data_IF_500255564121
#
_entry.id   IF_500255564121
#
_cell.length_a   1.000
_cell.length_b   1.000
_cell.length_c   1.000
_cell.angle_alpha   90.00
_cell.angle_beta   90.00
_cell.angle_gamma   90.00
#
_symmetry.space_group_name_H-M   'P 1'
#
loop_
_entity.id
_entity.type
_entity.pdbx_description
1 polymer ?
#
# COMPACT_ATOMS: atom_id res chain seq x y z
N UNK A 1 22.56 10.36 6.79
CA UNK A 1 21.42 10.16 8.08
C UNK A 1 22.09 9.24 9.19
N UNK A 2 22.36 9.04 10.09
CA UNK A 2 22.45 7.85 11.19
C UNK A 2 20.83 7.31 10.74
N UNK A 3 21.08 5.73 11.53
CA UNK A 3 20.12 4.91 11.52
C UNK A 3 18.78 4.73 12.57
N UNK A 4 18.96 6.04 13.92
CA UNK A 4 18.15 6.24 14.38
C UNK A 4 17.16 7.38 13.76
N UNK A 5 17.76 8.24 13.30
CA UNK A 5 16.95 9.61 12.97
C UNK A 5 16.48 9.30 11.39
N UNK A 6 16.87 8.02 10.66
CA UNK A 6 16.48 7.53 9.73
C UNK A 6 14.70 6.82 9.94
N UNK A 7 15.12 5.73 11.25
CA UNK A 7 13.84 5.27 11.61
C UNK A 7 12.78 6.31 12.39
N UNK A 8 13.12 7.12 12.64
CA UNK A 8 12.14 8.12 13.01
C UNK A 8 11.08 8.93 12.15
N UNK A 9 12.15 8.99 10.92
CA UNK A 9 11.18 9.24 9.83
C UNK A 9 10.43 8.07 8.82
N UNK A 10 10.82 6.86 9.10
CA UNK A 10 10.09 5.95 8.99
C UNK A 10 8.88 5.63 9.63
N UNK A 11 8.97 5.92 11.03
CA UNK A 11 7.91 6.14 12.27
C UNK A 11 6.77 6.73 11.51
N UNK A 12 7.05 8.34 11.33
CA UNK A 12 6.79 9.77 10.53
C UNK A 12 5.82 9.25 9.43
N UNK A 13 6.33 8.25 8.24
CA UNK A 13 6.15 8.36 7.24
C UNK A 13 4.88 6.84 6.82
N UNK A 14 5.26 6.08 8.08
CA UNK A 14 4.21 4.94 8.16
C UNK A 14 3.33 5.36 9.07
N UNK A 15 2.73 6.59 10.16
CA UNK A 15 1.69 6.74 10.47
C UNK A 15 0.39 6.84 9.90
N UNK A 16 -0.27 6.26 9.75
CA UNK A 16 -1.72 6.37 10.09
C UNK A 16 -2.31 7.67 10.04
N UNK A 17 -1.80 8.91 10.91
CA UNK A 17 -1.65 9.84 10.92
C UNK A 17 -1.27 11.24 9.73
N UNK A 18 -0.05 10.57 9.43
CA UNK A 18 0.28 11.54 7.99
C UNK A 18 -0.71 11.50 6.75
N UNK A 19 -1.10 12.29 6.16
CA UNK A 19 -1.91 12.49 5.43
C UNK A 19 -1.96 11.94 4.16
N UNK A 20 -1.26 10.86 4.10
CA UNK A 20 -1.08 10.51 2.63
C UNK A 20 -2.15 9.87 1.60
N UNK A 21 -3.62 9.64 2.51
CA UNK A 21 -4.32 9.32 2.13
C UNK A 21 -4.89 7.78 1.45
N UNK A 22 -3.85 6.90 1.79
CA UNK A 22 -4.28 5.29 1.47
C UNK A 22 -5.23 4.67 2.23
N UNK A 23 -5.71 5.49 3.43
CA UNK A 23 -6.93 5.18 4.46
C UNK A 23 -8.06 5.18 3.53
N UNK A 24 -8.69 5.48 2.11
CA UNK A 24 -9.36 5.61 1.40
C UNK A 24 -9.73 4.43 0.29
N UNK A 25 -8.81 3.48 0.61
CA UNK A 25 -8.93 2.62 -0.76
C UNK A 25 -8.84 1.07 0.36
N UNK A 26 -9.41 0.22 -0.48
CA UNK A 26 -9.51 -0.97 0.49
C UNK A 26 -9.07 -2.06 -0.68
N UNK A 27 -8.60 -2.03 -1.87
CA UNK A 27 -7.91 -2.59 -3.04
C UNK A 27 -8.54 -4.45 -2.98
N UNK A 28 -9.67 -4.01 -3.26
CA UNK A 28 -10.47 -5.12 -3.87
C UNK A 28 -11.46 -5.66 -2.25
N UNK A 29 -10.69 -5.45 -1.13
CA UNK A 29 -11.42 -5.76 0.48
C UNK A 29 -12.64 -6.14 0.39
N UNK A 30 -13.14 -4.93 -0.20
CA UNK A 30 -14.77 -5.09 0.00
C UNK A 30 -15.27 -5.51 -0.81
N UNK A 31 -15.09 -5.49 -1.92
CA UNK A 31 -16.05 -6.47 -2.74
C UNK A 31 -15.98 -8.12 -2.28
N UNK A 32 -14.26 -8.71 -2.19
CA UNK A 32 -14.56 -10.08 -1.84
C UNK A 32 -15.31 -10.01 -0.86
N UNK A 33 -15.31 -8.79 0.31
CA UNK A 33 -16.59 -9.30 1.73
C UNK A 33 -17.97 -9.45 1.23
N UNK A 34 -18.22 -8.86 0.03
CA UNK A 34 -19.93 -8.22 -0.79
C UNK A 34 -20.08 -9.95 -1.21
N UNK A 35 -19.31 -10.19 -1.91
CA UNK A 35 -19.24 -11.22 -2.48
C UNK A 35 -19.48 -12.93 -2.09
N UNK A 36 -19.24 -12.68 -0.46
CA UNK A 36 -18.60 -13.67 0.60
C UNK A 36 -17.58 -14.61 0.66
N UNK A 37 -16.21 -13.91 -0.07
CA UNK A 37 -15.18 -14.63 -0.84
C UNK A 37 -13.97 -14.82 0.10
N UNK A 38 -14.51 -13.51 1.71
CA UNK A 38 -13.70 -14.03 2.85
C UNK A 38 -13.79 -14.78 3.76
N UNK A 39 -14.41 -15.89 3.21
CA UNK A 39 -15.02 -17.27 3.89
C UNK A 39 -15.86 -16.98 4.93
N UNK A 40 -16.47 -18.45 5.17
CA UNK A 40 -18.14 -17.98 6.40
C UNK A 40 -17.47 -17.69 7.27
N UNK A 41 -16.38 -17.48 8.13
CA UNK A 41 -15.57 -16.86 9.36
C UNK A 41 -16.08 -18.10 10.50
N UNK A 42 -15.05 -17.97 11.56
CA UNK A 42 -15.68 -18.71 12.84
C UNK A 42 -16.33 -17.98 13.51
N UNK A 43 -17.07 -18.39 13.66
CA UNK A 43 -18.26 -17.97 14.98
C UNK A 43 -17.61 -18.28 16.76
N UNK A 44 -17.27 -16.52 16.67
CA UNK A 44 -16.95 -16.56 18.29
C UNK A 44 -18.08 -15.92 19.10
N UNK A 45 -18.43 -16.86 20.16
CA UNK A 45 -19.14 -16.65 20.88
C UNK A 45 -18.67 -15.30 21.68
N UNK A 46 -18.99 -13.90 21.87
CA UNK A 46 -18.38 -12.68 22.66
C UNK A 46 -18.35 -13.26 24.53
N UNK A 47 -17.52 -12.89 24.98
CA UNK A 47 -17.07 -13.55 27.26
C UNK A 47 -18.26 -12.38 27.15
N UNK A 48 -18.94 -12.81 27.84
CA UNK A 48 -20.12 -12.59 28.63
C UNK A 48 -20.53 -10.34 28.51
N UNK A 49 -21.31 -10.51 27.45
CA UNK A 49 -22.31 -9.44 28.24
C UNK A 49 -22.64 -9.10 26.64
N UNK A 50 -22.11 -9.32 25.67
CA UNK A 50 -22.77 -9.04 24.30
C UNK A 50 -23.69 -10.16 23.61
N UNK A 51 -24.57 -9.88 22.86
CA UNK A 51 -25.53 -11.18 22.56
C UNK A 51 -25.61 -11.56 20.85
N UNK A 52 -24.27 -10.64 20.32
CA UNK A 52 -24.53 -11.31 18.88
C UNK A 52 -22.95 -12.09 18.63
N UNK A 53 -23.44 -12.82 17.61
CA UNK A 53 -21.98 -13.65 17.19
C UNK A 53 -21.44 -13.26 15.64
N UNK A 54 -20.00 -13.31 16.53
CA UNK A 54 -19.49 -12.72 15.48
C UNK A 54 -18.66 -13.64 14.99
N UNK A 55 -18.52 -13.35 13.52
CA UNK A 55 -17.81 -13.85 12.71
C UNK A 55 -16.23 -13.73 12.34
N UNK A 56 -15.40 -13.95 12.72
CA UNK A 56 -14.19 -13.36 13.04
C UNK A 56 -13.65 -14.36 11.57
N UNK A 57 -13.28 -13.13 10.59
CA UNK A 57 -12.26 -13.85 9.15
C UNK A 57 -10.96 -13.59 9.27
N UNK A 58 -10.12 -13.00 10.25
CA UNK A 58 -9.25 -12.93 10.80
C UNK A 58 -7.78 -13.38 9.70
N UNK A 59 -7.86 -14.78 9.77
CA UNK A 59 -7.46 -15.74 8.72
C UNK A 59 -7.96 -15.25 7.44
N UNK A 60 -8.70 -14.94 6.71
CA UNK A 60 -8.63 -14.68 5.40
C UNK A 60 -8.30 -13.45 4.84
N UNK A 61 -8.42 -12.69 6.34
CA UNK A 61 -7.70 -11.19 6.25
C UNK A 61 -6.15 -11.47 6.04
N UNK A 62 -5.87 -12.09 6.65
CA UNK A 62 -4.25 -12.48 7.06
C UNK A 62 -3.54 -13.00 5.21
N UNK A 63 -4.29 -13.87 5.26
CA UNK A 63 -4.20 -14.22 3.95
C UNK A 63 -4.36 -13.71 2.82
N UNK A 64 -5.07 -12.36 2.31
CA UNK A 64 -5.39 -11.37 2.05
C UNK A 64 -4.27 -10.70 1.52
N UNK A 65 -3.88 -10.25 2.70
CA UNK A 65 -2.53 -9.24 2.92
C UNK A 65 -1.01 -10.15 2.84
N UNK A 66 -1.23 -11.12 3.04
CA UNK A 66 0.51 -12.14 2.62
C UNK A 66 0.39 -12.34 1.49
N UNK A 67 -0.89 -12.43 0.41
CA UNK A 67 -0.82 -12.43 -0.91
C UNK A 67 -0.51 -11.24 -1.20
N UNK A 68 -1.08 -10.13 -0.53
CA UNK A 68 -0.64 -8.73 -1.17
C UNK A 68 0.96 -8.50 -1.51
N UNK A 69 1.39 -8.88 -0.06
CA UNK A 69 2.93 -8.55 0.16
C UNK A 69 3.84 -9.37 -0.56
N UNK A 70 3.46 -10.65 -1.02
CA UNK A 70 4.26 -11.40 -1.86
C UNK A 70 4.33 -11.40 -3.13
N UNK A 71 2.71 -11.01 -3.80
CA UNK A 71 2.76 -11.17 -5.61
C UNK A 71 2.34 -9.74 -5.96
N UNK A 72 2.12 -8.92 -5.39
CA UNK A 72 1.95 -7.63 -5.88
C UNK A 72 3.26 -6.33 -5.39
N UNK A 73 3.45 -6.62 -3.59
CA UNK A 73 4.27 -5.09 -2.99
C UNK A 73 5.59 -5.95 -3.50
N UNK A 74 6.19 -7.36 -2.98
CA UNK A 74 7.30 -7.58 -2.99
C UNK A 74 7.53 -7.68 -4.46
N UNK A 75 6.88 -7.57 -5.83
CA UNK A 75 7.71 -8.45 -7.03
C UNK A 75 7.57 -7.12 -8.14
N UNK A 76 6.39 -6.38 -7.17
CA UNK A 76 6.64 -4.85 -7.73
C UNK A 76 6.21 -3.34 -7.60
N UNK A 77 5.51 -3.45 -6.26
CA UNK A 77 5.77 -1.99 -5.90
C UNK A 77 6.85 -1.20 -5.55
N UNK A 78 7.53 -2.21 -4.64
CA UNK A 78 9.25 -2.73 -4.14
C UNK A 78 9.91 -2.23 -4.89
N UNK A 79 9.91 -2.76 -5.88
CA UNK A 79 10.68 -2.82 -6.95
C UNK A 79 11.32 -1.64 -7.54
N UNK A 80 9.83 -1.27 -8.14
CA UNK A 80 9.94 0.54 -8.38
C UNK A 80 9.92 1.40 -7.32
N UNK A 81 9.78 1.42 -6.01
CA UNK A 81 10.26 2.15 -4.54
C UNK A 81 11.85 2.18 -4.64
N UNK A 82 12.63 1.12 -4.88
CA UNK A 82 14.04 1.22 -4.75
C UNK A 82 14.74 1.27 -6.29
N UNK A 83 13.95 1.07 -7.43
CA UNK A 83 14.32 1.61 -8.38
C UNK A 83 14.42 2.78 -8.32
N UNK A 84 13.44 3.69 -8.33
CA UNK A 84 13.17 5.43 -7.82
C UNK A 84 13.99 5.86 -6.92
N UNK A 85 14.19 5.09 -5.52
CA UNK A 85 15.00 5.85 -4.71
C UNK A 85 16.89 6.30 -4.91
N UNK A 86 17.06 5.09 -5.96
CA UNK A 86 18.39 5.21 -6.50
C UNK A 86 18.25 5.97 -7.68
N UNK A 87 17.45 6.27 -8.78
CA UNK A 87 17.30 6.85 -9.33
C UNK A 87 16.85 8.69 -8.96
N UNK A 88 16.84 8.88 -7.52
CA UNK A 88 16.08 10.08 -6.88
C UNK A 88 16.86 11.51 -7.91
N UNK A 89 17.70 11.31 -8.59
CA UNK A 89 18.46 12.70 -9.16
C UNK A 89 18.03 12.51 -10.89
N UNK A 90 17.26 11.65 -11.07
CA UNK A 90 17.08 11.63 -12.55
C UNK A 90 15.64 11.33 -12.89
N UNK A 91 15.44 12.82 -13.24
CA UNK A 91 13.39 12.88 -13.35
C UNK A 91 13.29 12.28 -14.32
N UNK A 92 14.11 11.88 -15.44
CA UNK A 92 13.46 11.20 -16.86
C UNK A 92 13.38 10.15 -16.25
N UNK A 93 14.18 9.09 -15.68
CA UNK A 93 14.51 7.71 -15.21
C UNK A 93 13.03 7.90 -14.16
N UNK A 94 12.43 8.33 -13.29
CA UNK A 94 11.51 8.69 -12.45
C UNK A 94 10.35 8.25 -13.17
N UNK A 95 9.94 9.19 -14.60
CA UNK A 95 8.95 9.15 -15.10
C UNK A 95 8.76 8.07 -15.66
N UNK A 96 9.80 7.39 -16.65
CA UNK A 96 9.88 6.26 -17.12
C UNK A 96 9.13 5.05 -16.31
N UNK A 97 9.72 5.09 -15.37
CA UNK A 97 9.25 4.05 -13.91
C UNK A 97 7.84 4.62 -13.96
N UNK A 98 7.41 5.66 -13.84
CA UNK A 98 6.23 5.92 -13.31
C UNK A 98 5.17 5.30 -14.36
N UNK A 99 5.51 5.49 -15.72
CA UNK A 99 4.29 5.22 -16.98
C UNK A 99 4.69 3.70 -17.30
N UNK A 100 5.70 2.93 -16.49
CA UNK A 100 5.97 1.36 -16.27
C UNK A 100 5.09 0.59 -15.40
N UNK A 101 4.45 1.64 -13.65
CA UNK A 101 3.54 1.62 -13.19
C UNK A 101 1.86 1.10 -14.02
N UNK A 102 1.65 2.17 -14.52
CA UNK A 102 0.95 3.24 -15.18
C UNK A 102 0.16 1.71 -16.22
N UNK A 103 1.09 1.67 -17.31
CA UNK A 103 1.06 0.27 -18.04
C UNK A 103 0.92 -1.35 -17.61
N UNK A 104 1.10 -1.51 -16.45
CA UNK A 104 1.43 -2.86 -15.90
C UNK A 104 0.08 -3.21 -14.45
N UNK A 105 -0.25 -1.78 -14.44
CA UNK A 105 -1.50 -1.92 -13.41
C UNK A 105 -2.81 -1.95 -14.59
N UNK A 106 -3.35 -3.20 -14.23
CA UNK A 106 -4.49 -3.61 -14.85
C UNK A 106 -5.75 -2.74 -14.71
N UNK A 107 -6.10 -2.89 -13.43
CA UNK A 107 -7.62 -2.48 -13.26
C UNK A 107 -7.45 -0.87 -12.93
N UNK A 108 -8.40 -0.13 -13.42
CA UNK A 108 -8.01 1.36 -13.62
C UNK A 108 -8.33 1.76 -12.17
N UNK A 109 -9.20 1.40 -11.51
CA UNK A 109 -9.78 2.04 -9.94
C UNK A 109 -8.02 1.68 -9.40
N UNK A 110 -7.57 0.64 -9.70
CA UNK A 110 -5.85 -0.21 -8.89
C UNK A 110 -5.07 1.56 -9.19
N UNK A 111 -4.87 1.98 -10.68
CA UNK A 111 -4.20 2.47 -11.32
C UNK A 111 -4.53 4.55 -10.55
N UNK A 112 -5.97 4.65 -10.32
CA UNK A 112 -6.12 5.36 -9.56
C UNK A 112 -5.69 5.93 -8.60
N UNK A 113 -5.89 4.68 -7.68
CA UNK A 113 -5.62 4.49 -6.06
C UNK A 113 -3.91 5.28 -6.05
N UNK A 114 -3.34 4.34 -6.70
CA UNK A 114 -2.30 4.27 -6.82
C UNK A 114 -1.59 6.17 -7.17
N UNK A 115 -2.34 6.66 -8.05
CA UNK A 115 -1.70 8.35 -8.61
C UNK A 115 -2.47 8.77 -7.55
N UNK A 116 -3.50 8.70 -7.19
CA UNK A 116 -4.22 9.66 -5.71
C UNK A 116 -3.42 9.59 -4.37
N UNK A 117 -3.15 8.72 -3.72
CA UNK A 117 -1.84 8.14 -3.37
C UNK A 117 -0.52 8.68 -2.88
N UNK A 118 0.05 8.54 -4.29
CA UNK A 118 1.32 8.87 -4.98
C UNK A 118 1.00 10.57 -4.45
N UNK A 119 0.19 11.19 -5.49
CA UNK A 119 0.03 12.52 -5.57
C UNK A 119 -0.11 13.45 -3.98
N UNK A 120 -1.09 12.79 -3.41
CA UNK A 120 -1.02 13.64 -2.02
C UNK A 120 0.24 13.18 -1.46
N UNK A 121 0.92 12.26 -1.12
CA UNK A 121 1.77 12.34 -0.34
C UNK A 121 2.98 13.00 -1.25
N UNK A 122 3.02 13.37 -2.41
CA UNK A 122 3.89 14.82 -3.22
C UNK A 122 3.40 15.62 -2.32
N UNK A 123 1.90 16.37 -2.82
CA UNK A 123 1.38 17.65 -2.27
C UNK A 123 1.77 17.55 -1.26
N UNK A 124 2.02 16.85 0.28
CA UNK A 124 2.47 17.08 1.60
C UNK A 124 4.08 17.03 1.47
N UNK A 125 4.72 16.39 0.61
CA UNK A 125 6.07 16.62 0.71
C UNK A 125 6.42 18.35 0.19
N UNK A 126 5.60 18.51 -0.50
CA UNK A 126 5.98 19.97 -1.30
C UNK A 126 5.64 21.05 -0.48
N UNK A 127 4.68 20.89 0.26
CA UNK A 127 4.25 21.82 1.48
C UNK A 127 5.31 21.56 2.51
N UNK A 128 5.89 20.46 3.31
CA UNK A 128 7.36 20.36 3.82
C UNK A 128 8.46 20.77 3.37
N UNK A 129 8.24 21.15 1.95
CA UNK A 129 9.70 21.82 1.49
C UNK A 129 10.54 20.64 1.11
N UNK A 130 10.40 19.31 1.01
CA UNK A 130 11.01 18.22 0.76
C UNK A 130 12.04 18.67 -0.74
N UNK A 131 13.32 18.52 -0.74
CA UNK A 131 13.64 19.09 -1.94
C UNK A 131 13.45 17.51 -2.90
N UNK A 132 13.22 18.44 -4.27
CA UNK A 132 12.74 17.84 -5.55
C UNK A 132 11.43 17.41 -5.47
N UNK A 133 10.42 17.66 -4.57
CA UNK A 133 9.32 17.57 -4.73
C UNK A 133 8.38 17.68 -5.68
N UNK A 134 8.69 19.62 -5.61
CA UNK A 134 8.00 20.81 -5.96
C UNK A 134 8.33 20.41 -7.84
N UNK A 135 9.28 20.17 -8.08
CA UNK A 135 10.04 19.81 -9.41
C UNK A 135 9.00 18.63 -9.88
N UNK A 136 9.61 17.76 -9.21
CA UNK A 136 8.54 15.80 -9.40
C UNK A 136 6.76 16.44 -9.56
N UNK A 137 5.98 17.35 -9.02
CA UNK A 137 4.92 18.07 -9.11
C UNK A 137 4.42 18.64 -9.85
N UNK A 138 5.31 19.45 -11.02
CA UNK A 138 5.09 20.18 -11.83
C UNK A 138 4.95 18.73 -13.03
N UNK A 139 5.85 17.90 -13.13
CA UNK A 139 6.09 17.20 -14.18
C UNK A 139 4.43 16.45 -13.99
N UNK A 140 3.85 15.83 -13.09
CA UNK A 140 2.40 15.21 -12.71
C UNK A 140 2.06 16.56 -13.02
N UNK A 141 1.64 18.17 -12.97
CA UNK A 141 0.85 18.36 -13.15
C UNK A 141 0.67 18.87 -14.80
N UNK A 142 1.57 18.97 -15.22
CA UNK A 142 1.76 19.03 -16.27
C UNK A 142 1.24 18.05 -17.51
N UNK A 143 0.93 16.57 -16.43
CA UNK A 143 0.63 15.52 -17.73
C UNK A 143 1.69 14.46 -18.18
N UNK A 144 2.76 14.95 -17.94
CA UNK A 144 4.01 14.06 -18.02
C UNK A 144 4.35 12.82 -18.05
N UNK A 145 4.10 12.97 -16.34
CA UNK A 145 3.96 11.54 -15.68
C UNK A 145 2.71 11.24 -14.36
N UNK A 146 2.12 10.27 -14.33
CA UNK A 146 1.34 9.68 -13.40
C UNK A 146 1.15 9.96 -12.11
N UNK A 147 2.18 9.88 -11.00
CA UNK A 147 2.71 10.14 -9.71
C UNK A 147 2.26 9.46 -9.12
N UNK A 148 2.86 7.78 -9.17
CA UNK A 148 2.29 6.37 -8.72
C UNK A 148 3.39 6.63 -7.17
N UNK A 149 2.44 6.18 -6.26
CA UNK A 149 3.21 5.65 -4.94
C UNK A 149 4.53 5.61 -4.53
N UNK A 150 4.50 3.86 -5.71
CA UNK A 150 6.00 3.51 -5.50
C UNK A 150 7.39 4.83 -5.82
N UNK A 151 6.91 5.01 -7.12
CA UNK A 151 8.23 6.59 -7.64
C UNK A 151 8.08 7.28 -6.75
N UNK A 152 6.84 7.88 -6.04
CA UNK A 152 6.64 8.99 -5.21
C UNK A 152 7.43 8.77 -3.50
N UNK A 153 7.52 7.77 -3.41
CA UNK A 153 8.21 7.25 -2.47
C UNK A 153 9.50 6.73 -1.94
N UNK A 154 10.08 5.83 -3.43
CA UNK A 154 11.32 5.97 -3.75
C UNK A 154 11.75 7.36 -3.83
N UNK A 155 11.58 8.56 -4.95
CA UNK A 155 11.90 9.79 -4.60
C UNK A 155 12.15 10.59 -3.31
N UNK A 156 11.15 10.81 -2.64
CA UNK A 156 11.04 11.92 -1.45
C UNK A 156 11.74 10.86 -0.60
N UNK A 157 11.40 9.64 -0.18
CA UNK A 157 12.34 9.45 1.22
C UNK A 157 13.88 8.82 0.80
N UNK A 158 13.93 8.99 -0.82
CA UNK A 158 15.97 9.23 -0.90
C UNK A 158 15.92 11.01 -0.16
N UNK A 159 15.20 11.71 -0.83
CA UNK A 159 15.35 12.85 -0.61
C UNK A 159 15.20 13.64 0.82
N UNK A 160 14.61 12.86 1.88
CA UNK A 160 14.56 12.74 3.03
C UNK A 160 15.56 12.59 3.57
N UNK A 161 16.75 11.36 3.09
CA UNK A 161 18.06 10.91 3.45
C UNK A 161 17.79 9.63 4.14
N UNK A 162 16.39 8.62 4.21
CA UNK A 162 15.83 7.96 4.86
C UNK A 162 16.98 6.76 4.30
N UNK A 163 17.18 5.71 5.10
CA UNK A 163 18.26 4.54 4.64
C UNK A 163 17.02 3.51 3.69
N UNK A 164 17.74 3.10 3.11
CA UNK A 164 16.58 2.45 1.90
C UNK A 164 16.35 1.22 2.49
N UNK A 165 16.48 0.46 3.94
CA UNK A 165 16.10 -0.60 4.67
C UNK A 165 14.81 -0.54 5.24
N UNK A 166 14.72 0.62 6.16
CA UNK A 166 13.75 1.63 6.48
C UNK A 166 12.50 2.37 5.56
N UNK A 167 12.79 2.81 4.16
CA UNK A 167 11.79 3.02 3.35
C UNK A 167 11.07 1.79 3.18
N UNK A 168 11.55 0.70 2.86
CA UNK A 168 10.64 -0.78 2.35
C UNK A 168 9.85 -0.97 3.30
N UNK A 169 10.81 -1.31 4.67
CA UNK A 169 10.00 -1.45 6.07
C UNK A 169 8.64 -0.33 6.61
N UNK A 170 8.66 0.67 5.64
CA UNK A 170 7.24 1.72 5.99
C UNK A 170 6.73 1.62 5.23
N UNK A 171 7.19 1.63 3.80
CA UNK A 171 5.74 0.69 2.36
C UNK A 171 5.43 -0.64 3.18
N UNK A 172 5.81 -1.49 3.44
CA UNK A 172 5.55 -2.78 3.55
C UNK A 172 4.51 -2.64 4.70
N UNK A 173 4.53 -2.08 5.94
CA UNK A 173 3.76 -1.72 6.92
C UNK A 173 2.41 -0.85 6.61
N UNK A 174 2.86 0.20 6.23
CA UNK A 174 1.97 0.87 5.45
C UNK A 174 0.66 0.66 4.51
N UNK A 175 1.51 -0.69 3.68
CA UNK A 175 0.14 -1.36 3.28
C UNK A 175 -0.38 -2.33 4.26
N UNK A 176 0.25 -3.38 5.03
CA UNK A 176 -0.50 -3.81 5.69
C UNK A 176 -1.84 -3.55 6.96
N UNK A 177 -1.14 -2.05 7.30
CA UNK A 177 -1.95 -1.33 7.75
C UNK A 177 -2.78 -1.00 7.03
N UNK A 178 -2.91 -0.53 6.07
CA UNK A 178 -3.79 -0.10 4.88
C UNK A 178 -5.43 -1.01 5.17
N UNK A 179 -4.67 -2.10 4.78
CA UNK A 179 -5.65 -3.29 4.57
C UNK A 179 -6.22 -3.86 5.66
N UNK A 180 -5.38 -4.01 6.82
CA UNK A 180 -6.28 -4.15 8.14
C UNK A 180 -6.83 -3.17 8.28
N UNK A 181 -6.91 -2.05 8.62
CA UNK A 181 -7.75 -1.03 8.60
C UNK A 181 -8.96 -1.02 7.90
N UNK A 182 -8.64 -0.77 6.58
CA UNK A 182 -10.21 -1.74 5.96
C UNK A 182 -11.25 -2.71 6.70
N UNK A 183 -9.86 -3.64 6.71
CA UNK A 183 -11.06 -4.66 7.52
C UNK A 183 -11.93 -4.66 8.78
N UNK A 184 -11.26 -3.75 9.41
CA UNK A 184 -11.61 -3.56 10.54
C UNK A 184 -12.91 -2.67 10.23
N UNK A 185 -12.95 -1.46 9.45
CA UNK A 185 -14.02 -0.65 9.33
C UNK A 185 -15.01 -1.26 8.33
N UNK A 186 -14.33 -2.44 7.13
CA UNK A 186 -15.41 -3.12 7.05
C UNK A 186 -16.37 -3.93 7.89
N UNK A 187 -16.10 -4.36 9.48
CA UNK A 187 -16.84 -5.26 10.29
C UNK A 187 -16.12 -6.33 10.40
N UNK A 188 -15.08 -6.46 9.57
CA UNK A 188 -14.60 -8.23 9.10
C UNK A 188 -13.97 -8.67 10.13
N UNK A 189 -13.05 -8.06 10.83
CA UNK A 189 -12.58 -8.19 12.19
C UNK A 189 -12.22 -7.04 13.39
N UNK A 190 -11.62 -7.36 14.56
CA UNK A 190 -11.84 -6.80 15.59
C UNK A 190 -10.51 -5.66 15.45
N UNK A 191 -10.76 -4.98 16.34
CA UNK A 191 -9.34 -4.01 17.14
C UNK A 191 -8.05 -5.39 17.48
N UNK A 192 -8.75 -6.06 18.19
CA UNK A 192 -7.47 -6.77 19.03
C UNK A 192 -7.00 -7.91 17.51
N UNK A 193 -8.20 -8.73 16.78
CA UNK A 193 -7.84 -9.72 15.94
C UNK A 193 -6.82 -8.76 14.97
N UNK A 194 -6.72 -7.57 14.79
CA UNK A 194 -5.77 -6.63 13.45
C UNK A 194 -4.38 -6.44 14.16
N UNK A 195 -4.17 -6.53 15.46
CA UNK A 195 -3.16 -6.58 16.58
C UNK A 195 -2.37 -7.62 15.93
N UNK A 196 -3.22 -8.82 16.04
CA UNK A 196 -2.83 -10.08 16.01
C UNK A 196 -2.21 -10.46 14.45
N UNK A 197 -3.18 -9.87 13.46
CA UNK A 197 -2.94 -10.25 12.18
C UNK A 197 -1.18 -9.56 12.11
N UNK A 198 -1.12 -8.16 12.31
CA UNK A 198 -0.11 -7.19 12.19
C UNK A 198 1.20 -7.60 12.83
N UNK A 199 1.11 -8.35 14.01
CA UNK A 199 1.92 -9.50 14.38
C UNK A 199 2.37 -10.58 13.71
N UNK A 200 1.39 -11.45 13.32
CA UNK A 200 1.42 -12.39 12.60
C UNK A 200 2.17 -12.38 11.37
N UNK A 201 2.51 -11.13 10.89
CA UNK A 201 2.79 -10.93 9.61
C UNK A 201 4.24 -10.67 9.72
N UNK A 202 4.82 -10.15 10.55
CA UNK A 202 6.07 -9.59 10.65
C UNK A 202 7.16 -10.48 10.09
N UNK A 203 7.16 -11.80 10.55
CA UNK A 203 7.65 -12.77 9.81
C UNK A 203 8.18 -13.16 8.47
N UNK A 204 6.61 -12.40 7.76
CA UNK A 204 6.77 -12.46 6.13
C UNK A 204 7.76 -11.49 5.81
N UNK A 205 7.00 -10.24 6.32
CA UNK A 205 8.06 -8.86 6.07
C UNK A 205 9.53 -9.14 6.12
N UNK A 206 9.79 -9.51 7.55
CA UNK A 206 11.46 -9.98 7.29
C UNK A 206 12.24 -10.90 6.40
N UNK A 207 11.31 -11.72 6.14
CA UNK A 207 11.54 -12.93 5.06
C UNK A 207 11.74 -12.18 3.52
N UNK A 208 10.94 -11.35 3.22
CA UNK A 208 10.65 -10.58 1.54
C UNK A 208 11.76 -9.76 1.96
N UNK A 209 11.96 -9.02 3.31
CA UNK A 209 13.38 -8.03 2.83
C UNK A 209 14.81 -8.49 2.75
N UNK A 210 14.65 -9.59 3.26
CA UNK A 210 16.08 -10.56 2.95
C UNK A 210 16.03 -11.13 1.70
N UNK A 211 15.32 -11.02 0.62
CA UNK A 211 15.30 -11.62 -0.83
C UNK A 211 15.77 -10.21 -1.66
N UNK A 212 16.50 -9.95 -2.19
CA UNK A 212 16.77 -9.44 -3.28
C UNK A 212 15.17 -9.28 -4.51
N UNK A 213 15.10 -8.22 -4.56
CA UNK A 213 14.05 -8.19 -5.55
C UNK A 213 14.19 -8.18 -6.91
N UNK A 214 13.43 -8.76 -7.77
CA UNK A 214 13.22 -8.30 -9.28
C UNK A 214 13.81 -7.62 -9.69
N UNK A 215 14.57 -7.53 -10.82
CA UNK A 215 14.90 -6.13 -11.27
C UNK A 215 13.88 -5.60 -12.59
N UNK A 216 13.61 -4.54 -12.63
CA UNK A 216 12.63 -3.51 -12.77
C UNK A 216 12.08 -4.08 -13.85
N UNK A 217 12.77 -4.73 -15.02
CA UNK A 217 12.17 -5.07 -16.47
C UNK A 217 11.61 -6.59 -16.03
N UNK A 218 11.48 -7.13 -14.98
CA UNK A 218 10.92 -8.52 -14.34
C UNK A 218 9.96 -8.24 -13.43
N UNK A 219 9.49 -6.81 -12.77
CA UNK A 219 8.51 -6.39 -12.60
C UNK A 219 7.05 -6.96 -12.66
N UNK A 220 6.78 -7.60 -11.73
CA UNK A 220 5.10 -8.11 -11.80
C UNK A 220 3.99 -8.22 -10.09
N UNK A 221 3.21 -7.39 -10.84
CA UNK A 221 1.80 -7.94 -10.13
C UNK A 221 0.86 -8.56 -10.26
N UNK A 222 0.58 -9.76 -9.62
CA UNK A 222 -0.14 -10.90 -9.74
C UNK A 222 -1.60 -11.24 -8.80
N UNK A 223 -2.32 -10.34 -8.89
CA UNK A 223 -3.22 -10.94 -7.30
C UNK A 223 -4.38 -10.86 -8.05
N UNK A 224 -5.10 -11.76 -9.04
CA UNK A 224 -6.17 -11.73 -10.09
C UNK A 224 -7.18 -11.61 -9.13
N UNK A 225 -7.56 -12.61 -7.92
CA UNK A 225 -8.52 -12.18 -7.22
C UNK A 225 -8.65 -10.91 -6.47
N UNK A 226 -8.06 -10.08 -6.16
CA UNK A 226 -8.15 -8.37 -5.80
C UNK A 226 -8.14 -8.05 -6.82
N UNK A 227 -7.61 -8.11 -8.01
CA UNK A 227 -7.45 -7.21 -9.46
C UNK A 227 -9.14 -7.19 -10.05
N UNK A 228 -9.81 -8.73 -10.03
CA UNK A 228 -10.88 -8.96 -10.47
C UNK A 228 -11.79 -8.49 -9.99
N UNK A 229 -11.25 -8.48 -8.37
CA UNK A 229 -12.28 -7.64 -7.36
C UNK A 229 -12.34 -6.21 -7.73
N UNK A 230 -11.67 -5.34 -7.34
CA UNK A 230 -11.53 -4.02 -7.85
C UNK A 230 -11.94 -3.88 -9.32
N UNK A 231 -12.02 -4.41 -10.37
CA UNK A 231 -12.30 -4.25 -11.54
C UNK A 231 -14.01 -4.63 -11.32
N UNK A 232 -14.66 -5.22 -10.74
CA UNK A 232 -16.07 -5.45 -9.96
C UNK A 232 -16.71 -4.34 -9.39
N UNK A 233 -15.98 -4.02 -8.59
CA UNK A 233 -16.49 -2.51 -7.87
C UNK A 233 -16.94 -1.84 -8.42
N UNK A 234 -16.37 -1.35 -9.69
CA UNK A 234 -16.68 0.24 -10.71
C UNK A 234 -17.84 -0.03 -10.63
N UNK A 235 -19.00 -1.10 -10.98
CA UNK A 235 -20.24 -1.36 -10.70
C UNK A 235 -20.57 -1.88 -9.79
N UNK A 236 -20.15 -1.59 -8.50
CA UNK A 236 -21.20 -1.79 -7.26
C UNK A 236 -21.91 -0.66 -6.56
N UNK A 237 -23.05 -0.64 -6.33
CA UNK A 237 -24.37 -0.08 -6.00
C UNK A 237 -24.21 0.58 -4.90
N UNK A 238 -23.07 0.14 -3.42
CA UNK A 238 -22.71 0.67 -2.46
C UNK A 238 -21.48 0.31 -2.11
N UNK A 239 -20.73 1.66 -2.11
CA UNK A 239 -19.13 2.10 -1.84
C UNK A 239 -18.80 2.31 -0.90
N UNK A 240 -17.98 1.76 0.44
CA UNK A 240 -17.95 2.70 1.48
C UNK A 240 -16.22 3.19 1.10
N UNK A 241 -15.34 1.96 0.23
CA UNK A 241 -14.13 2.93 -0.17
C UNK A 241 -14.65 3.28 -1.64
N UNK A 242 -13.34 4.29 -1.91
CA UNK A 242 -12.98 4.82 -3.03
C UNK A 242 -11.97 3.68 -3.98
N UNK A 243 -12.09 2.55 -3.86
CA UNK A 243 -11.63 1.79 -4.84
C UNK A 243 -11.57 2.59 -6.61
#
# INVERSE_FOLDING_TARGET
>A
MNALSSLLLALQQADSFFPGGAVAWSWGLETLMADGRLGAGERVTARRRQRAVRLDRSAEVRGFVEGQLRHRWHSFDRVFLLAAWNAADDVSALMGMDTQIEALTLAEELRLGSRRVGQALLGVHVALGTPGAAAYQQQVLAGNTPGHLPVVQGLLWNRLGMHLEHCQLAAAHGLCTGLVSAAVRLGVMGHIDAQRVLTDIQPLITELLAQEPPDPDDACGFTPMAEIAVMRHETQDLRLFAN
#
